data_IF_435487866334
#
_entry.id   IF_435487866334
#
_cell.length_a   1.000
_cell.length_b   1.000
_cell.length_c   1.000
_cell.angle_alpha   90.00
_cell.angle_beta   90.00
_cell.angle_gamma   90.00
#
_symmetry.space_group_name_H-M   'P 1'
#
loop_
_entity.id
_entity.type
_entity.pdbx_description
1 polymer ?
#
# COMPACT_ATOMS: atom_id res chain seq x y z
N UNK A 1 5.22 -12.86 -0.14
CA UNK A 1 4.70 -11.67 -0.30
C UNK A 1 3.76 -11.87 1.03
N UNK A 2 3.51 -10.99 1.87
CA UNK A 2 2.80 -11.01 3.04
C UNK A 2 1.39 -10.53 2.76
N UNK A 3 0.83 -11.57 3.55
CA UNK A 3 -0.72 -10.84 3.21
C UNK A 3 -1.27 -9.44 4.22
N UNK A 4 -1.44 -8.46 3.94
CA UNK A 4 -1.24 -7.31 4.64
C UNK A 4 -2.86 -7.27 5.84
N UNK A 5 -3.14 -6.88 6.57
CA UNK A 5 -4.14 -6.75 7.58
C UNK A 5 -4.60 -5.69 8.58
N UNK A 6 -5.06 -4.70 7.81
CA UNK A 6 -5.70 -3.61 9.05
C UNK A 6 -5.96 -4.17 10.47
N UNK A 7 -5.84 -3.91 11.31
CA UNK A 7 -6.65 -4.31 12.95
C UNK A 7 -6.42 -3.05 13.36
N UNK A 8 -7.47 -2.69 14.51
CA UNK A 8 -7.98 -1.82 15.00
C UNK A 8 -6.97 -2.41 16.41
N UNK A 9 -6.46 -2.23 17.54
CA UNK A 9 -6.27 -2.43 18.77
C UNK A 9 -5.01 -1.87 18.95
N UNK A 10 -4.25 -2.80 20.45
CA UNK A 10 -2.91 -2.19 20.96
C UNK A 10 -1.90 -3.13 20.27
N UNK A 11 -0.29 -2.89 19.99
CA UNK A 11 0.59 -3.20 19.44
C UNK A 11 1.35 -4.24 20.10
N UNK A 12 0.68 -4.08 21.67
CA UNK A 12 1.49 -4.59 22.64
C UNK A 12 0.47 -6.00 22.84
N UNK A 13 -0.77 -5.94 22.61
CA UNK A 13 -1.90 -6.85 22.94
C UNK A 13 -1.26 -7.99 21.65
N UNK A 14 -0.61 -7.79 20.64
CA UNK A 14 -0.57 -8.81 19.18
C UNK A 14 0.14 -10.15 19.32
N UNK A 15 -0.50 -11.14 19.51
CA UNK A 15 -0.05 -12.30 19.43
C UNK A 15 0.99 -12.71 17.75
N UNK A 16 1.78 -12.76 17.92
CA UNK A 16 2.68 -12.67 16.57
C UNK A 16 3.70 -12.94 16.78
N UNK A 17 4.75 -13.20 15.86
CA UNK A 17 6.27 -13.72 15.93
C UNK A 17 7.00 -12.40 16.55
N UNK A 18 6.65 -11.18 15.25
CA UNK A 18 7.02 -10.06 16.05
C UNK A 18 6.28 -8.57 15.97
N UNK A 19 6.70 -7.98 17.19
CA UNK A 19 5.57 -6.76 16.77
C UNK A 19 7.34 -5.21 16.56
N UNK A 20 7.10 -4.78 15.84
CA UNK A 20 7.35 -3.43 15.37
C UNK A 20 7.31 -2.45 16.16
N UNK A 21 8.42 -2.07 16.87
CA UNK A 21 8.36 -0.43 17.90
C UNK A 21 9.24 0.62 17.06
N UNK A 22 7.93 1.61 17.16
CA UNK A 22 8.43 2.92 16.32
C UNK A 22 9.24 3.51 18.00
N UNK A 23 10.65 2.84 17.99
CA UNK A 23 11.56 3.68 18.37
C UNK A 23 12.14 5.12 18.12
N UNK A 24 12.94 6.07 19.14
CA UNK A 24 13.95 7.06 18.81
C UNK A 24 15.41 6.89 18.90
N UNK A 25 16.36 7.38 18.02
CA UNK A 25 17.47 7.20 18.53
C UNK A 25 18.41 6.66 19.68
N UNK A 26 17.74 6.79 20.93
CA UNK A 26 18.32 6.50 21.54
C UNK A 26 18.37 4.85 22.37
N UNK A 27 16.83 4.44 21.71
CA UNK A 27 16.46 3.10 21.88
C UNK A 27 16.32 2.78 23.71
N UNK A 28 15.91 4.13 24.36
CA UNK A 28 15.81 3.88 25.32
C UNK A 28 14.53 3.80 26.18
N UNK A 29 13.40 3.22 25.29
CA UNK A 29 11.63 3.78 25.80
C UNK A 29 11.45 5.30 25.43
N UNK A 30 10.46 5.78 26.06
CA UNK A 30 9.86 7.27 25.37
C UNK A 30 8.44 6.92 25.65
N UNK A 31 7.95 7.77 25.05
CA UNK A 31 6.24 7.99 25.13
C UNK A 31 5.48 6.90 23.52
N UNK A 32 4.09 7.74 23.65
CA UNK A 32 3.56 6.15 22.67
C UNK A 32 3.60 4.80 22.44
N UNK A 33 4.10 4.50 21.26
CA UNK A 33 4.23 3.12 20.54
C UNK A 33 5.65 2.75 21.96
N UNK A 34 6.28 3.68 21.93
CA UNK A 34 7.79 2.95 22.50
C UNK A 34 8.03 2.08 24.04
N UNK A 35 6.78 3.73 24.22
CA UNK A 35 6.61 3.51 25.84
C UNK A 35 5.63 2.54 26.56
N UNK A 36 4.44 2.33 25.61
CA UNK A 36 3.75 0.76 25.72
C UNK A 36 4.66 -0.01 25.66
N UNK A 37 5.21 -0.29 24.64
CA UNK A 37 6.28 -2.01 24.23
C UNK A 37 7.02 -1.95 25.61
N UNK A 38 7.50 -1.01 26.09
CA UNK A 38 9.03 -1.02 26.96
C UNK A 38 7.98 -1.38 28.52
N UNK A 39 6.91 -0.90 28.96
CA UNK A 39 5.84 -0.66 29.95
C UNK A 39 5.77 -2.53 29.85
N UNK A 40 5.00 -2.95 28.84
CA UNK A 40 4.25 -4.55 28.46
C UNK A 40 5.23 -5.41 28.60
N UNK A 41 6.91 -5.16 27.92
CA UNK A 41 7.50 -6.29 27.78
C UNK A 41 8.43 -6.02 28.61
N UNK A 42 8.39 -5.17 30.00
CA UNK A 42 9.15 -5.64 31.02
C UNK A 42 10.53 -4.94 30.92
N UNK A 43 11.14 -5.18 31.65
CA UNK A 43 13.14 -4.48 31.99
C UNK A 43 13.72 -5.35 31.40
N UNK A 44 13.32 -6.79 30.72
CA UNK A 44 14.03 -7.12 29.63
C UNK A 44 14.14 -6.75 28.46
N UNK A 45 13.72 -5.99 27.80
CA UNK A 45 13.26 -5.15 26.67
C UNK A 45 14.55 -3.99 26.70
N UNK A 46 14.68 -3.24 27.85
CA UNK A 46 15.10 -2.09 28.25
C UNK A 46 17.19 -2.70 28.20
N UNK A 47 16.79 -3.75 29.08
CA UNK A 47 18.56 -4.51 29.35
C UNK A 47 18.90 -5.43 27.93
N UNK A 48 17.56 -5.38 27.22
CA UNK A 48 18.81 -5.92 25.87
C UNK A 48 19.20 -4.65 24.86
N UNK A 49 18.20 -3.82 24.75
CA UNK A 49 18.37 -1.79 24.06
C UNK A 49 19.66 -2.13 24.37
N UNK A 50 19.82 -1.97 25.77
CA UNK A 50 21.36 -1.16 25.87
C UNK A 50 22.21 -2.47 25.77
N UNK A 51 22.13 -3.28 25.66
CA UNK A 51 23.22 -4.73 25.57
C UNK A 51 23.43 -4.38 23.79
N UNK A 52 22.73 -4.56 23.01
CA UNK A 52 22.57 -4.70 21.93
C UNK A 52 23.17 -3.50 21.03
N UNK A 53 22.22 -2.46 21.26
CA UNK A 53 22.27 -1.12 20.71
C UNK A 53 23.16 -0.08 21.62
N UNK A 54 24.42 0.09 22.34
CA UNK A 54 24.62 0.76 23.56
C UNK A 54 25.12 2.53 22.78
N UNK A 55 25.11 2.82 21.58
CA UNK A 55 24.84 4.12 20.69
C UNK A 55 23.38 4.25 20.16
N UNK A 56 22.43 3.65 20.48
CA UNK A 56 21.14 3.47 19.37
C UNK A 56 21.23 3.06 18.21
N UNK A 57 19.75 3.31 17.45
CA UNK A 57 20.28 2.96 16.05
C UNK A 57 20.16 4.52 15.11
N UNK A 58 20.01 4.66 14.05
CA UNK A 58 20.14 5.64 12.89
C UNK A 58 18.79 5.12 12.60
N UNK A 59 18.48 6.66 12.30
CA UNK A 59 16.54 6.97 11.50
C UNK A 59 16.92 6.00 10.14
N UNK A 60 16.10 5.45 10.01
CA UNK A 60 15.75 4.86 8.97
C UNK A 60 16.09 3.43 9.14
N UNK A 61 16.98 2.93 9.96
CA UNK A 61 17.36 1.45 10.51
C UNK A 61 16.29 0.81 11.70
N UNK A 62 17.16 -0.69 11.43
CA UNK A 62 16.19 -1.66 12.45
C UNK A 62 16.90 -2.46 12.93
N UNK A 63 16.51 -2.99 14.38
CA UNK A 63 16.86 -4.27 14.81
C UNK A 63 16.41 -4.69 15.63
N UNK A 64 16.30 -5.53 16.18
CA UNK A 64 16.07 -6.72 17.29
C UNK A 64 16.19 -6.79 18.91
N UNK A 65 15.44 -7.35 19.70
CA UNK A 65 15.14 -7.76 21.22
C UNK A 65 14.38 -8.39 21.31
N UNK A 66 14.76 -9.14 22.46
CA UNK A 66 13.78 -9.94 23.48
C UNK A 66 12.52 -8.94 23.13
N UNK A 67 11.16 -9.95 23.34
CA UNK A 67 9.90 -9.11 23.64
C UNK A 67 9.81 -9.41 25.23
N UNK A 68 10.35 -10.27 26.31
CA UNK A 68 10.21 -9.72 27.30
C UNK A 68 8.63 -10.63 28.16
N UNK A 69 8.15 -9.44 28.41
CA UNK A 69 6.90 -10.42 28.87
C UNK A 69 5.69 -9.81 27.95
N UNK A 70 5.48 -9.69 26.77
CA UNK A 70 5.04 -9.64 25.51
C UNK A 70 4.81 -10.27 24.74
N UNK A 71 3.21 -11.08 23.96
CA UNK A 71 2.86 -12.15 23.84
C UNK A 71 3.56 -12.25 22.42
N UNK A 72 4.48 -11.05 21.89
CA UNK A 72 5.46 -11.40 20.65
C UNK A 72 6.47 -12.60 21.29
N UNK A 73 7.59 -12.72 20.08
CA UNK A 73 8.74 -13.37 20.05
C UNK A 73 9.73 -12.75 20.45
N UNK A 74 9.73 -11.69 19.45
CA UNK A 74 10.43 -10.45 19.34
C UNK A 74 10.55 -9.35 19.52
N UNK A 75 11.01 -8.58 19.83
CA UNK A 75 10.70 -6.83 19.11
C UNK A 75 11.84 -6.26 18.35
N UNK A 76 11.31 -5.98 17.06
CA UNK A 76 12.11 -4.88 16.24
C UNK A 76 11.63 -3.53 16.25
N UNK A 77 12.85 -2.98 16.83
CA UNK A 77 12.83 -1.21 16.68
C UNK A 77 13.30 -0.70 15.44
N UNK A 78 12.59 0.23 15.05
CA UNK A 78 13.10 1.18 13.64
C UNK A 78 12.61 2.57 14.55
N UNK A 79 13.89 3.64 13.89
CA UNK A 79 14.05 4.92 14.18
C UNK A 79 13.15 5.49 12.90
N UNK A 80 11.80 5.95 13.03
CA UNK A 80 11.45 6.82 12.44
C UNK A 80 11.65 7.84 12.18
N UNK A 81 11.88 8.57 10.92
CA UNK A 81 12.06 10.20 10.70
C UNK A 81 11.10 10.73 11.16
N UNK A 82 11.73 12.41 12.05
CA UNK A 82 10.90 13.21 12.64
C UNK A 82 10.98 14.28 12.08
N UNK A 83 9.56 14.59 11.51
CA UNK A 83 9.16 15.72 10.83
C UNK A 83 9.58 17.00 11.59
N UNK A 84 9.70 17.32 12.64
CA UNK A 84 10.08 18.43 13.60
C UNK A 84 10.95 18.80 13.19
N UNK A 85 11.89 18.11 12.95
CA UNK A 85 13.53 18.29 13.06
C UNK A 85 13.85 18.31 11.53
N UNK A 86 13.23 18.59 11.24
CA UNK A 86 13.27 18.69 9.02
C UNK A 86 13.79 17.20 8.80
N UNK A 87 13.72 16.26 9.81
CA UNK A 87 13.56 14.78 8.53
C UNK A 87 12.26 14.10 7.87
N UNK A 88 12.13 14.88 6.38
CA UNK A 88 10.84 14.34 5.64
C UNK A 88 11.07 14.16 4.77
N UNK A 89 12.22 13.14 4.05
CA UNK A 89 12.41 12.16 3.22
C UNK A 89 11.95 10.76 3.40
N UNK A 90 10.61 10.48 2.76
CA UNK A 90 9.79 9.37 2.75
C UNK A 90 10.78 8.15 2.19
N UNK A 91 11.76 8.49 1.47
CA UNK A 91 12.63 7.12 1.89
C UNK A 91 13.30 6.42 2.83
N UNK A 92 13.86 7.57 3.65
CA UNK A 92 13.33 6.80 4.78
C UNK A 92 12.44 6.46 5.84
N UNK A 93 11.04 7.14 5.48
CA UNK A 93 10.17 6.17 6.06
C UNK A 93 9.76 4.95 5.46
N UNK A 94 9.91 4.86 4.54
CA UNK A 94 9.85 3.27 3.58
C UNK A 94 11.43 2.58 4.22
N UNK A 95 12.42 3.14 4.01
CA UNK A 95 13.16 2.05 4.56
C UNK A 95 13.20 1.51 6.46
N UNK A 96 12.41 1.89 7.23
CA UNK A 96 11.98 1.42 8.44
C UNK A 96 11.14 0.20 7.97
N UNK A 97 10.28 0.54 7.15
CA UNK A 97 9.70 -0.97 6.62
C UNK A 97 10.60 -1.78 5.85
N UNK A 98 11.15 -1.63 5.27
CA UNK A 98 12.54 -2.49 4.27
C UNK A 98 12.96 -3.55 5.44
N UNK A 99 13.84 -2.99 5.80
CA UNK A 99 14.73 -2.97 7.05
C UNK A 99 14.18 -4.16 8.22
N UNK A 100 13.09 -3.47 8.73
CA UNK A 100 12.28 -4.00 9.76
C UNK A 100 11.75 -5.40 9.35
N UNK A 101 11.62 -5.63 7.63
CA UNK A 101 11.34 -7.14 7.09
C UNK A 101 12.08 -7.87 7.00
N UNK A 102 13.42 -7.20 6.57
CA UNK A 102 14.66 -7.94 6.66
C UNK A 102 15.12 -8.85 8.26
N UNK A 103 14.91 -7.67 9.07
CA UNK A 103 15.29 -8.13 9.99
C UNK A 103 14.29 -9.50 10.61
N UNK A 104 13.16 -9.15 10.38
CA UNK A 104 11.83 -10.95 10.62
C UNK A 104 12.43 -11.62 9.67
N UNK A 105 12.86 -11.21 8.64
CA UNK A 105 13.61 -12.48 8.02
C UNK A 105 14.83 -13.39 8.28
N UNK A 106 15.63 -12.60 9.01
CA UNK A 106 16.48 -12.75 9.69
C UNK A 106 16.38 -13.67 10.82
N UNK A 107 15.46 -13.52 11.63
CA UNK A 107 14.48 -13.79 12.78
C UNK A 107 14.00 -15.22 12.84
N UNK A 108 13.66 -15.83 11.18
CA UNK A 108 12.63 -16.30 10.86
C UNK A 108 11.77 -16.62 11.17
N UNK A 109 10.78 -14.59 11.31
CA UNK A 109 9.44 -14.85 11.73
C UNK A 109 8.96 -14.94 10.41
N UNK A 110 7.31 -14.73 10.54
CA UNK A 110 6.11 -15.56 9.74
C UNK A 110 4.78 -14.69 9.67
N UNK A 111 4.99 -14.28 11.15
CA UNK A 111 3.76 -12.87 11.48
C UNK A 111 4.60 -11.72 12.14
N UNK A 112 4.11 -10.71 11.17
CA UNK A 112 4.95 -9.19 11.82
C UNK A 112 3.33 -8.35 12.00
N UNK A 113 3.41 -7.48 13.26
CA UNK A 113 2.60 -6.28 13.85
C UNK A 113 3.32 -5.09 13.48
N UNK A 114 2.93 -4.43 12.15
CA UNK A 114 3.91 -2.74 12.54
C UNK A 114 2.30 -1.69 13.30
N UNK A 115 3.05 -0.77 14.00
CA UNK A 115 2.09 0.12 14.12
C UNK A 115 2.48 1.62 12.80
N UNK A 116 1.19 2.35 13.06
CA UNK A 116 1.90 3.51 11.74
C UNK A 116 3.13 4.37 12.51
N UNK A 117 4.39 4.21 11.80
CA UNK A 117 5.61 4.44 12.20
C UNK A 117 5.55 5.91 11.65
N UNK A 118 6.25 6.78 12.76
CA UNK A 118 6.37 8.15 12.39
C UNK A 118 4.89 9.44 13.04
N UNK A 119 3.63 8.71 13.04
CA UNK A 119 2.33 9.47 12.97
C UNK A 119 2.20 10.03 14.37
N UNK A 120 3.01 9.64 15.40
CA UNK A 120 2.65 10.29 16.66
C UNK A 120 3.46 11.42 16.97
N UNK A 121 4.40 11.25 17.69
CA UNK A 121 5.45 12.43 18.48
C UNK A 121 6.23 13.19 17.28
N UNK A 122 6.81 12.32 16.31
CA UNK A 122 7.13 12.60 15.03
C UNK A 122 7.09 13.56 14.07
N UNK A 123 5.50 13.48 13.74
CA UNK A 123 4.92 14.47 13.14
C UNK A 123 4.34 14.06 11.60
N UNK A 124 4.63 12.85 11.28
CA UNK A 124 4.26 12.45 9.88
C UNK A 124 2.78 11.86 9.77
N UNK A 125 2.15 12.78 8.64
CA UNK A 125 0.76 12.45 8.26
C UNK A 125 0.22 11.79 8.07
N UNK A 126 -0.57 11.03 8.72
CA UNK A 126 -0.85 9.42 9.37
C UNK A 126 -1.60 8.42 7.43
N UNK A 127 -2.31 9.81 7.06
CA UNK A 127 -2.43 8.99 5.42
C UNK A 127 -1.09 8.73 4.65
N UNK A 128 -0.23 9.76 4.83
CA UNK A 128 0.95 9.41 3.80
C UNK A 128 1.66 8.62 4.37
N UNK A 129 1.64 7.80 5.70
CA UNK A 129 2.03 6.99 6.53
C UNK A 129 1.88 5.59 6.40
N UNK A 130 0.13 5.54 6.22
CA UNK A 130 -0.53 4.74 5.68
C UNK A 130 -0.18 3.87 4.43
N UNK A 131 -0.23 4.47 3.79
CA UNK A 131 0.19 4.42 1.91
C UNK A 131 1.57 4.07 2.08
N UNK A 132 2.77 4.41 2.62
CA UNK A 132 3.96 4.40 2.69
C UNK A 132 4.12 2.76 3.15
N UNK A 133 3.43 3.03 4.20
CA UNK A 133 3.39 1.30 4.72
C UNK A 133 2.78 0.57 4.34
N UNK A 134 1.41 0.37 3.37
CA UNK A 134 1.11 -0.51 2.91
C UNK A 134 2.02 -0.91 1.16
N UNK A 135 2.36 0.01 0.32
CA UNK A 135 3.27 -0.07 -0.83
C UNK A 135 4.54 -0.64 -0.47
N UNK A 136 5.13 -0.28 0.62
CA UNK A 136 6.40 -1.00 0.73
C UNK A 136 6.51 -2.28 0.92
N UNK A 137 5.43 -2.40 2.16
CA UNK A 137 5.27 -3.95 3.17
C UNK A 137 4.92 -4.50 1.40
N UNK A 138 4.12 -4.62 0.85
CA UNK A 138 3.36 -4.98 -0.17
C UNK A 138 4.79 -5.16 -1.85
N UNK A 139 5.71 -4.78 -1.92
CA UNK A 139 6.64 -4.48 -2.78
C UNK A 139 7.71 -5.07 -2.43
N UNK A 140 8.07 -5.33 -0.86
CA UNK A 140 9.17 -5.92 -0.34
C UNK A 140 9.63 -7.06 -0.39
N UNK A 141 10.63 -8.17 -1.10
CA UNK A 141 10.13 -9.58 -0.83
C UNK A 141 10.78 -9.75 0.74
N UNK A 142 10.16 -10.88 0.89
CA UNK A 142 9.81 -10.91 2.42
C UNK A 142 9.63 -12.87 2.65
N UNK A 143 10.10 -13.62 3.74
CA UNK A 143 9.61 -14.61 3.95
C UNK A 143 8.37 -14.25 4.82
N UNK A 144 7.90 -13.24 5.69
CA UNK A 144 6.79 -12.92 6.37
C UNK A 144 5.02 -13.43 5.52
N UNK A 145 5.28 -14.00 6.03
CA UNK A 145 3.48 -14.32 5.43
C UNK A 145 2.10 -13.29 5.75
N UNK A 146 2.27 -12.89 6.72
CA UNK A 146 1.11 -11.89 7.42
C UNK A 146 1.74 -10.75 8.20
N UNK A 147 1.28 -9.77 7.57
CA UNK A 147 1.49 -8.31 8.14
C UNK A 147 -0.10 -7.86 9.15
N UNK A 148 0.39 -7.56 9.97
CA UNK A 148 -0.31 -6.32 10.20
C UNK A 148 -0.45 -5.39 10.44
N UNK A 149 -1.20 -4.12 9.99
CA UNK A 149 -1.30 -2.83 10.44
C UNK A 149 -2.01 -2.40 11.51
N UNK A 150 -1.44 -2.09 12.77
CA UNK A 150 -2.07 -2.24 13.88
C UNK A 150 -2.45 -0.80 13.86
N UNK A 151 -3.75 0.17 13.85
CA UNK A 151 -4.33 0.97 14.16
C UNK A 151 -4.94 1.58 15.59
N UNK A 152 -4.41 2.49 16.31
CA UNK A 152 -4.71 2.43 17.53
C UNK A 152 -6.16 2.65 17.88
N UNK A 153 -6.87 3.42 16.92
CA UNK A 153 -8.28 3.71 17.39
C UNK A 153 -9.08 3.50 15.72
N UNK A 154 -10.43 3.95 15.12
CA UNK A 154 -10.85 3.95 14.65
C UNK A 154 -10.59 4.75 13.31
N UNK A 155 -10.05 5.72 13.51
CA UNK A 155 -10.03 7.10 12.26
C UNK A 155 -8.52 6.86 11.79
N UNK A 156 -7.78 5.75 12.72
CA UNK A 156 -6.70 5.55 11.84
C UNK A 156 -6.93 4.14 11.15
N UNK A 157 -7.31 3.14 11.80
CA UNK A 157 -8.16 2.32 11.32
C UNK A 157 -8.34 1.93 9.71
N UNK A 158 -9.65 3.22 9.77
CA UNK A 158 -10.13 4.15 8.75
C UNK A 158 -9.12 4.13 7.15
N UNK A 159 -8.17 4.98 7.71
CA UNK A 159 -7.15 5.60 6.98
C UNK A 159 -5.99 3.76 6.62
N UNK A 160 -5.84 3.27 7.23
CA UNK A 160 -5.12 1.86 6.73
C UNK A 160 -5.93 0.69 6.05
N UNK A 161 -6.74 0.62 6.23
CA UNK A 161 -8.26 0.42 5.78
C UNK A 161 -8.18 1.08 4.10
N UNK A 162 -8.22 1.99 4.11
CA UNK A 162 -8.28 2.66 2.58
C UNK A 162 -6.71 2.84 2.03
N UNK A 163 -5.70 2.71 2.54
CA UNK A 163 -4.13 2.29 2.26
C UNK A 163 -4.38 1.41 1.56
N UNK A 164 -4.50 -0.25 2.44
CA UNK A 164 -4.67 -1.22 1.50
C UNK A 164 -5.59 -1.39 0.54
N UNK A 165 -6.65 -1.26 0.57
CA UNK A 165 -7.80 -1.12 -0.38
C UNK A 165 -6.99 -0.42 -1.41
N UNK A 166 -6.13 0.26 -1.65
CA UNK A 166 -5.98 1.06 -3.33
C UNK A 166 -4.62 0.22 -3.84
N UNK A 167 -4.55 -1.14 -3.52
CA UNK A 167 -3.65 -1.78 -3.71
C UNK A 167 -4.18 -2.56 -5.06
N UNK A 168 -5.65 -3.02 -4.64
CA UNK A 168 -5.74 -4.09 -5.73
C UNK A 168 -6.31 -3.62 -6.82
N UNK A 169 -7.37 -2.04 -6.82
CA UNK A 169 -7.46 -1.34 -8.21
C UNK A 169 -6.05 -0.97 -8.50
N UNK A 170 -4.80 -0.45 -7.91
CA UNK A 170 -3.58 -0.13 -8.74
C UNK A 170 -3.18 -1.81 -9.72
N UNK A 171 -2.90 -2.92 -9.24
CA UNK A 171 -2.72 -3.67 -9.47
C UNK A 171 -3.57 -4.28 -11.04
N UNK A 172 -5.04 -3.91 -10.58
CA UNK A 172 -6.13 -4.25 -11.99
C UNK A 172 -5.43 -2.86 -13.50
N UNK A 173 -5.49 -1.79 -12.77
CA UNK A 173 -4.71 -0.13 -13.49
C UNK A 173 -3.13 -1.17 -14.08
N UNK A 174 -2.28 -1.61 -13.17
CA UNK A 174 -0.83 -1.79 -14.20
C UNK A 174 -1.35 -2.99 -14.72
N UNK A 175 -2.09 -3.80 -14.54
CA UNK A 175 -2.69 -4.69 -15.85
C UNK A 175 -2.91 -4.76 -17.20
N UNK A 176 -3.42 -3.55 -17.59
CA UNK A 176 -4.34 -2.68 -18.67
C UNK A 176 -2.82 -2.46 -19.33
N UNK A 177 -2.17 -1.90 -18.77
CA UNK A 177 -0.50 -1.45 -19.06
C UNK A 177 0.43 -2.56 -19.60
N UNK A 178 0.21 -4.31 -18.56
CA UNK A 178 0.58 -4.60 -18.93
C UNK A 178 -0.23 -5.51 -20.40
N UNK A 179 -1.86 -5.58 -20.62
CA UNK A 179 -2.25 -5.89 -22.06
C UNK A 179 -1.81 -4.83 -23.30
N UNK A 180 -1.20 -3.46 -22.60
CA UNK A 180 -0.91 -2.65 -23.74
C UNK A 180 0.81 -3.22 -24.58
N UNK A 181 1.30 -3.31 -23.60
CA UNK A 181 2.75 -3.43 -23.82
C UNK A 181 2.42 -5.31 -24.85
N UNK A 182 1.75 -5.93 -24.54
CA UNK A 182 1.31 -7.36 -25.24
C UNK A 182 0.74 -6.74 -26.50
N UNK A 183 0.36 -5.58 -26.87
CA UNK A 183 -0.23 -5.39 -28.16
C UNK A 183 -1.68 -4.95 -27.85
N UNK A 184 -1.68 -5.48 -26.96
CA UNK A 184 -3.75 -5.23 -26.88
C UNK A 184 -3.98 -3.66 -26.40
N UNK A 185 -4.06 -2.35 -27.58
CA UNK A 185 -3.81 -1.27 -27.25
C UNK A 185 -5.27 -0.62 -27.00
N UNK A 186 -6.18 -1.81 -27.37
CA UNK A 186 -7.82 -1.39 -27.86
C UNK A 186 -8.20 -1.15 -26.23
N UNK A 187 -7.84 -2.14 -25.46
CA UNK A 187 -8.51 -2.25 -23.58
C UNK A 187 -8.14 -0.76 -22.93
N UNK A 188 -9.75 -0.20 -22.79
CA UNK A 188 -9.80 0.48 -22.19
C UNK A 188 -10.02 0.52 -20.76
N UNK A 189 -10.58 1.61 -20.12
CA UNK A 189 -10.84 2.25 -18.75
C UNK A 189 -11.76 3.17 -18.44
N UNK A 190 -12.80 2.83 -17.53
CA UNK A 190 -13.53 3.93 -17.36
C UNK A 190 -13.41 3.78 -15.30
N UNK A 191 -12.74 4.61 -14.98
CA UNK A 191 -12.29 5.00 -13.53
C UNK A 191 -13.54 5.51 -13.19
N UNK A 192 -14.20 5.67 -11.50
CA UNK A 192 -14.96 6.63 -11.20
C UNK A 192 -15.33 6.13 -9.71
N UNK A 193 -16.47 7.12 -8.99
CA UNK A 193 -17.43 6.57 -7.86
C UNK A 193 -18.64 5.75 -8.42
N UNK A 194 -19.01 4.91 -7.68
CA UNK A 194 -20.13 4.93 -6.96
C UNK A 194 -21.47 5.65 -7.22
N UNK A 195 -22.30 5.83 -7.18
CA UNK A 195 -23.64 6.97 -7.59
C UNK A 195 -23.69 7.29 -5.75
N UNK A 196 -23.48 6.41 -4.91
CA UNK A 196 -23.33 6.90 -3.54
C UNK A 196 -22.16 7.78 -3.07
N UNK A 197 -21.29 7.86 -3.73
CA UNK A 197 -19.92 8.05 -3.12
C UNK A 197 -19.45 6.88 -2.62
N UNK A 198 -19.80 5.52 -2.04
CA UNK A 198 -19.10 4.61 -1.27
C UNK A 198 -18.10 3.81 -1.09
N UNK A 199 -18.08 3.70 -2.74
CA UNK A 199 -16.76 2.72 -3.54
C UNK A 199 -16.07 3.39 -4.79
N UNK A 200 -15.16 3.16 -4.84
CA UNK A 200 -14.48 3.62 -5.91
C UNK A 200 -14.80 2.16 -7.11
N UNK A 201 -15.21 2.68 -8.25
CA UNK A 201 -15.05 1.40 -9.06
C UNK A 201 -14.22 1.42 -10.63
N UNK A 202 -14.36 0.54 -11.33
CA UNK A 202 -13.18 0.79 -12.66
C UNK A 202 -13.89 -0.92 -13.69
N UNK A 203 -14.61 0.08 -15.17
CA UNK A 203 -14.65 -1.22 -16.02
C UNK A 203 -13.41 -0.79 -16.88
N UNK A 204 -13.16 -2.16 -17.49
CA UNK A 204 -11.91 -2.61 -18.39
C UNK A 204 -13.15 -3.28 -19.62
N UNK A 205 -12.68 -2.82 -20.97
CA UNK A 205 -13.82 -2.81 -21.92
C UNK A 205 -12.41 -3.24 -23.09
N UNK A 206 -12.33 -3.85 -23.95
CA UNK A 206 -12.03 -3.74 -25.30
C UNK A 206 -12.34 -2.81 -26.40
N UNK A 207 -12.11 -1.64 -26.62
CA UNK A 207 -12.86 -0.34 -28.02
C UNK A 207 -13.10 -1.27 -29.01
N UNK A 208 -14.74 -0.74 -29.16
CA UNK A 208 -15.44 -1.44 -30.20
C UNK A 208 -16.28 -2.57 -29.90
N UNK A 209 -16.01 -3.05 -28.79
CA UNK A 209 -16.60 -4.39 -28.23
C UNK A 209 -17.88 -3.97 -28.24
N UNK A 210 -19.09 -4.81 -28.20
CA UNK A 210 -20.44 -4.71 -27.95
C UNK A 210 -20.92 -5.86 -26.91
N UNK A 211 -19.84 -6.22 -26.31
CA UNK A 211 -20.02 -7.41 -25.33
C UNK A 211 -19.73 -6.44 -23.90
N UNK A 212 -19.69 -7.15 -22.41
CA UNK A 212 -19.73 -6.87 -21.45
C UNK A 212 -18.18 -5.99 -20.73
N UNK A 213 -18.00 -5.37 -20.79
CA UNK A 213 -16.64 -4.91 -20.04
C UNK A 213 -16.43 -5.68 -18.15
N UNK A 214 -14.61 -5.92 -17.85
CA UNK A 214 -14.93 -6.30 -16.97
C UNK A 214 -14.80 -5.40 -15.74
N UNK A 215 -15.65 -5.69 -14.54
CA UNK A 215 -16.02 -5.10 -13.77
C UNK A 215 -14.88 -4.89 -12.08
N UNK A 216 -14.48 -3.93 -11.91
CA UNK A 216 -14.46 -3.87 -10.29
C UNK A 216 -14.58 -3.24 -9.40
N UNK A 217 -14.85 -3.05 -8.40
CA UNK A 217 -15.01 -1.99 -6.91
C UNK A 217 -14.18 -2.66 -6.11
N UNK A 218 -14.09 -1.54 -5.15
CA UNK A 218 -13.28 -1.80 -3.57
C UNK A 218 -13.88 -1.94 -2.65
N UNK A 219 -15.39 -1.94 -3.05
CA UNK A 219 -16.54 -3.29 -1.90
C UNK A 219 -16.22 -4.52 -2.57
N UNK A 220 -15.70 -4.88 -3.62
CA UNK A 220 -15.17 -6.38 -3.77
C UNK A 220 -13.96 -6.75 -2.91
N UNK A 221 -13.65 -5.68 -2.60
CA UNK A 221 -12.20 -6.18 -1.41
C UNK A 221 -11.54 -6.13 -2.23
N UNK A 222 -10.35 -6.96 -2.19
CA UNK A 222 -9.51 -8.05 -2.59
C UNK A 222 -9.62 -8.61 -3.75
N UNK A 223 -11.14 -9.06 -4.11
CA UNK A 223 -11.65 -10.11 -5.18
C UNK A 223 -11.30 -9.50 -6.15
N UNK A 224 -11.06 -9.88 -7.37
CA UNK A 224 -11.30 -9.52 -8.40
C UNK A 224 -11.14 -10.78 -9.45
N UNK A 225 -12.66 -11.08 -10.22
CA UNK A 225 -12.83 -12.04 -11.83
C UNK A 225 -12.74 -13.54 -10.69
N UNK A 226 -13.50 -13.73 -9.41
CA UNK A 226 -13.58 -14.63 -8.61
C UNK A 226 -12.13 -15.02 -7.85
N UNK A 227 -11.11 -14.11 -8.34
CA UNK A 227 -10.05 -14.41 -7.77
C UNK A 227 -9.30 -13.33 -6.81
N UNK A 228 -8.44 -13.70 -5.89
CA UNK A 228 -7.81 -12.79 -4.88
C UNK A 228 -6.73 -12.08 -5.80
N UNK A 229 -7.22 -10.31 -5.92
CA UNK A 229 -5.93 -9.63 -6.06
C UNK A 229 -5.63 -8.80 -5.23
N UNK A 230 -4.36 -9.11 -4.71
CA UNK A 230 -3.28 -8.30 -3.82
C UNK A 230 -2.42 -7.71 -4.30
N UNK A 231 -1.94 -6.52 -2.85
CA UNK A 231 -1.06 -6.18 -3.85
C UNK A 231 0.46 -6.59 -4.05
N UNK A 232 0.74 -8.05 -3.91
CA UNK A 232 1.72 -8.54 -4.04
C UNK A 232 1.64 -9.79 -5.61
N UNK A 233 -0.14 -9.79 -6.31
CA UNK A 233 -0.04 -9.83 -7.92
C UNK A 233 0.68 -9.56 -8.33
N UNK A 234 1.28 -9.79 -9.75
CA UNK A 234 1.98 -9.17 -10.66
C UNK A 234 1.00 -9.55 -11.34
N UNK A 235 1.41 -7.58 -11.77
CA UNK A 235 0.42 -7.07 -13.18
C UNK A 235 -0.08 -8.00 -14.35
N UNK A 236 1.00 -9.04 -14.71
CA UNK A 236 0.88 -9.66 -15.89
C UNK A 236 0.04 -10.98 -15.43
N UNK A 237 0.14 -11.48 -13.89
CA UNK A 237 -0.79 -12.56 -13.83
C UNK A 237 -2.63 -12.02 -13.91
N UNK A 238 -2.41 -10.67 -13.55
CA UNK A 238 -4.11 -9.94 -12.93
C UNK A 238 -4.30 -9.60 -14.95
N UNK A 239 -3.13 -9.46 -15.28
CA UNK A 239 -3.63 -9.71 -16.88
C UNK A 239 -3.87 -10.85 -17.68
N UNK A 240 -3.28 -11.78 -17.28
CA UNK A 240 -3.63 -13.23 -17.83
C UNK A 240 -4.97 -13.58 -16.92
N UNK A 241 -5.63 -13.21 -15.65
CA UNK A 241 -6.99 -13.38 -15.67
C UNK A 241 -8.11 -12.60 -16.06
N UNK A 242 -7.56 -10.95 -16.92
CA UNK A 242 -8.29 -10.19 -17.68
C UNK A 242 -8.45 -10.82 -18.65
N UNK A 243 -7.64 -11.25 -19.56
CA UNK A 243 -7.38 -11.88 -21.05
C UNK A 243 -8.00 -13.61 -20.94
N UNK A 244 -8.72 -14.26 -19.57
CA UNK A 244 -9.16 -15.25 -19.86
C UNK A 244 -10.71 -15.23 -19.26
N UNK A 245 -10.96 -14.25 -18.61
CA UNK A 245 -12.23 -13.75 -18.48
C UNK A 245 -12.82 -12.82 -19.89
N UNK A 246 -12.35 -11.93 -20.81
CA UNK A 246 -12.46 -11.89 -21.91
C UNK A 246 -11.37 -12.14 -22.93
N UNK A 247 -11.46 -13.25 -23.78
CA UNK A 247 -10.40 -13.42 -24.40
C UNK A 247 -10.52 -12.14 -25.86
N UNK A 248 -11.47 -11.11 -26.35
CA UNK A 248 -11.36 -10.40 -27.22
C UNK A 248 -9.88 -9.11 -26.65
N UNK A 249 -9.22 -9.02 -25.23
CA UNK A 249 -8.32 -8.65 -24.83
C UNK A 249 -7.11 -9.22 -25.16
N UNK A 250 -7.25 -10.51 -25.79
CA UNK A 250 -5.99 -11.06 -26.90
C UNK A 250 -5.41 -10.30 -27.77
N UNK A 251 -6.76 -10.27 -28.52
CA UNK A 251 -6.55 -9.34 -29.88
C UNK A 251 -5.33 -8.17 -29.69
N UNK A 252 -4.04 -8.11 -30.85
CA UNK A 252 -3.35 -7.42 -30.99
C UNK A 252 -4.08 -5.86 -31.33
N UNK A 253 -4.25 -5.36 -31.36
CA UNK A 253 -4.62 -4.10 -31.72
C UNK A 253 -3.97 -2.46 -31.31
N UNK A 254 -3.36 -1.86 -32.57
CA UNK A 254 -2.24 -1.05 -31.65
C UNK A 254 -2.84 0.21 -31.81
N UNK A 255 -2.74 1.28 -30.61
CA UNK A 255 -3.35 2.68 -30.23
C UNK A 255 -2.15 3.33 -29.46
N UNK A 256 -1.19 3.82 -30.11
CA UNK A 256 0.18 3.99 -29.49
C UNK A 256 -0.80 5.13 -29.02
N UNK A 257 -1.41 6.09 -28.95
CA UNK A 257 -2.36 7.27 -28.59
C UNK A 257 -2.74 7.27 -27.39
N UNK A 258 -3.24 6.68 -27.32
CA UNK A 258 -4.01 5.71 -26.01
C UNK A 258 -3.04 5.21 -24.97
N UNK A 259 -1.83 4.45 -25.11
CA UNK A 259 -1.29 3.74 -24.80
C UNK A 259 -0.56 4.52 -23.96
N UNK A 260 0.31 5.77 -24.89
CA UNK A 260 1.39 6.70 -24.20
C UNK A 260 0.38 7.50 -22.97
N UNK A 261 -0.87 7.75 -23.34
CA UNK A 261 -2.35 8.76 -22.34
C UNK A 261 -1.84 8.03 -21.16
N UNK A 262 -2.18 6.19 -21.35
CA UNK A 262 -2.57 5.46 -20.41
C UNK A 262 -1.45 5.31 -19.20
N UNK A 263 -0.15 5.22 -20.09
CA UNK A 263 1.08 5.16 -19.14
C UNK A 263 1.52 6.74 -18.13
N UNK A 264 1.09 7.85 -19.03
CA UNK A 264 1.50 8.60 -17.91
C UNK A 264 -0.24 9.08 -16.67
N UNK A 265 -1.16 8.49 -17.27
CA UNK A 265 -2.10 8.24 -16.12
C UNK A 265 -1.61 7.60 -15.04
N UNK A 266 -1.19 6.39 -15.49
CA UNK A 266 -0.75 5.32 -14.37
C UNK A 266 0.38 6.04 -13.92
N UNK A 267 1.52 6.79 -14.39
CA UNK A 267 2.47 7.20 -13.43
C UNK A 267 1.93 8.59 -12.49
N UNK A 268 0.90 9.25 -12.84
CA UNK A 268 0.23 10.02 -12.19
C UNK A 268 -0.28 9.21 -10.56
N UNK A 269 -0.95 7.69 -11.16
CA UNK A 269 -1.79 7.18 -9.92
C UNK A 269 -0.55 6.55 -9.04
N UNK A 270 0.04 5.87 -9.61
CA UNK A 270 1.55 5.57 -8.80
C UNK A 270 2.30 6.43 -8.05
N UNK A 271 2.60 7.96 -8.46
CA UNK A 271 3.24 8.68 -8.01
C UNK A 271 2.44 9.25 -6.75
N UNK A 272 0.96 10.10 -6.76
CA UNK A 272 -0.01 10.80 -6.46
C UNK A 272 -0.91 9.41 -5.02
N UNK A 273 -0.35 8.30 -5.26
CA UNK A 273 -0.73 7.08 -4.72
C UNK A 273 -2.51 7.14 -4.16
N UNK A 274 -3.35 7.79 -5.56
CA UNK A 274 -4.45 7.70 -5.59
C UNK A 274 -5.15 7.19 -6.94
N UNK A 275 -6.12 7.00 -7.00
CA UNK A 275 -7.45 6.32 -8.08
C UNK A 275 -7.53 7.40 -9.10
N UNK A 276 -7.78 7.51 -10.46
CA UNK A 276 -8.19 7.98 -11.00
C UNK A 276 -9.72 8.26 -10.59
N UNK A 277 -10.50 9.13 -10.87
CA UNK A 277 -12.00 9.52 -11.26
C UNK A 277 -12.47 9.83 -12.98
N UNK A 278 -12.92 9.39 -13.22
CA UNK A 278 -13.59 9.99 -14.30
C UNK A 278 -14.97 10.76 -13.92
N UNK A 279 -15.32 11.82 -14.37
CA UNK A 279 -16.73 12.64 -14.06
C UNK A 279 -17.38 12.68 -14.73
N UNK A 280 -17.27 12.59 -16.16
CA UNK A 280 -17.78 12.14 -17.35
C UNK A 280 -19.28 12.55 -17.74
N UNK A 281 -19.73 12.50 -16.66
CA UNK A 281 -20.97 11.70 -16.69
C UNK A 281 -22.33 12.82 -16.19
N UNK A 282 -21.88 13.72 -14.95
CA UNK A 282 -22.46 14.58 -14.14
C UNK A 282 -22.11 16.05 -13.93
N UNK A 283 -21.09 16.30 -13.74
CA UNK A 283 -20.70 17.95 -13.38
C UNK A 283 -19.37 18.31 -14.20
N UNK A 284 -18.93 18.09 -15.07
CA UNK A 284 -17.65 18.98 -14.85
C UNK A 284 -17.10 18.64 -16.37
N UNK A 285 -17.23 19.33 -17.90
CA UNK A 285 -17.03 19.15 -18.66
C UNK A 285 -15.46 19.61 -19.37
N UNK A 286 -14.51 20.25 -17.95
CA UNK A 286 -13.67 21.35 -18.74
C UNK A 286 -12.18 20.98 -18.39
N UNK A 287 -11.68 19.78 -17.76
CA UNK A 287 -10.43 19.58 -17.63
C UNK A 287 -9.82 17.82 -17.40
N UNK A 288 -10.42 16.81 -17.84
CA UNK A 288 -10.15 15.52 -17.51
C UNK A 288 -10.11 15.06 -16.32
N UNK A 289 -9.50 13.21 -15.87
CA UNK A 289 -9.43 12.79 -15.19
C UNK A 289 -8.83 13.43 -13.75
N UNK A 290 -9.74 13.47 -12.92
CA UNK A 290 -8.92 13.86 -11.36
C UNK A 290 -7.87 12.78 -10.90
N UNK A 291 -6.85 12.96 -10.42
CA UNK A 291 -5.93 12.11 -9.96
C UNK A 291 -5.28 12.87 -8.79
N UNK A 292 -6.04 13.07 -7.45
CA UNK A 292 -5.37 13.70 -6.55
C UNK A 292 -5.93 14.95 -5.95
N UNK A 293 -7.33 15.24 -6.26
CA UNK A 293 -7.48 16.50 -5.86
C UNK A 293 -7.72 17.50 -7.05
N UNK A 294 -7.04 17.99 -6.77
CA UNK A 294 -6.45 19.43 -7.50
C UNK A 294 -5.58 18.73 -8.90
N UNK A 295 -5.05 17.94 -9.05
CA UNK A 295 -4.38 17.72 -10.59
C UNK A 295 -5.60 16.85 -11.03
N UNK A 296 -5.20 17.43 -12.12
CA UNK A 296 -6.34 16.68 -13.76
C UNK A 296 -5.23 16.09 -14.76
N UNK A 297 -5.84 15.05 -14.79
CA UNK A 297 -4.60 14.04 -15.83
C UNK A 297 -5.90 14.45 -17.73
N UNK A 298 -5.51 14.49 -18.62
CA UNK A 298 -6.21 14.93 -19.81
C UNK A 298 -6.86 14.15 -20.28
N UNK A 299 -8.38 14.07 -20.66
CA UNK A 299 -9.27 12.85 -21.57
C UNK A 299 -8.41 11.95 -22.57
N UNK A 300 -8.83 11.10 -22.43
CA UNK A 300 -8.41 10.10 -22.94
C UNK A 300 -8.24 10.67 -24.73
N UNK A 301 -7.62 10.26 -25.06
CA UNK A 301 -7.87 10.29 -26.99
C UNK A 301 -8.85 9.88 -27.61
N UNK A 302 -9.54 10.65 -28.37
CA UNK A 302 -10.58 10.10 -29.27
C UNK A 302 -10.36 8.28 -29.76
N UNK A 303 -10.97 7.64 -29.69
CA UNK A 303 -10.71 6.35 -30.36
C UNK A 303 -10.56 7.09 -32.21
N UNK A 304 -9.47 6.25 -32.62
CA UNK A 304 -9.34 6.66 -34.18
C UNK A 304 -10.31 5.92 -34.94
N UNK A 305 -10.53 6.19 -35.27
CA UNK A 305 -12.60 6.32 -36.61
C UNK A 305 -11.59 5.55 -37.50
N UNK A 306 -12.22 4.13 -37.63
CA UNK A 306 -12.39 3.22 -38.44
C UNK A 306 -12.50 2.85 -40.02
#
# INVERSE_FOLDING_TARGET
MPTITPVRGDITAQPVDAIVNAANNGMRGGGGVDGAIHRAGGRAVLDDCIARFPNGLATGDAGWTTAGELPARWVIHTVGPNVHVGERDPATLESCYRRSLAVADELGARTVAFPMISTGAYGWPIRDAALTAAFTIASTPTHVRHVRLVAFDDEALRTVEFAVLLLTPLRILQAVRVLHRRGAQHARIRPGMSASGGYWRVAVWPEGAGTPGLTYTTGSTTTFLDTEVTAATRPAEVADLMEEANPALRTRVSDPDYALWYEQLLAAVERNRTLPVSYADHFDSSGGWEVGGRDRHPHPPEPRQR
#
